data_IF_192012553969
#
_entry.id   IF_192012553969
#
_cell.length_a   1.000
_cell.length_b   1.000
_cell.length_c   1.000
_cell.angle_alpha   90.00
_cell.angle_beta   90.00
_cell.angle_gamma   90.00
#
_symmetry.space_group_name_H-M   'P 1'
#
loop_
_entity.id
_entity.type
_entity.pdbx_description
1 polymer ?
#
# COMPACT_ATOMS: atom_id res chain seq x y z
N UNK A 1 -33.89 -16.56 -13.77
CA UNK A 1 -32.63 -16.55 -13.66
C UNK A 1 -32.03 -16.01 -15.17
N UNK A 2 -31.63 -14.65 -15.15
CA UNK A 2 -30.94 -14.32 -16.70
C UNK A 2 -29.89 -14.56 -17.09
N UNK A 3 -29.47 -15.67 -17.99
CA UNK A 3 -28.42 -16.10 -18.73
C UNK A 3 -27.84 -14.48 -19.10
N UNK A 4 -26.75 -14.13 -18.37
CA UNK A 4 -25.77 -13.23 -18.81
C UNK A 4 -25.31 -13.58 -20.25
N UNK A 5 -25.54 -12.71 -21.62
CA UNK A 5 -25.06 -13.43 -22.58
C UNK A 5 -23.25 -13.60 -22.18
N UNK A 6 -22.56 -14.71 -22.58
CA UNK A 6 -21.37 -14.40 -22.85
C UNK A 6 -21.04 -14.00 -23.99
N UNK A 7 -20.83 -12.49 -24.61
CA UNK A 7 -20.36 -12.23 -25.35
C UNK A 7 -18.53 -12.90 -25.88
N UNK A 8 -18.31 -12.84 -27.07
CA UNK A 8 -17.49 -13.38 -27.95
C UNK A 8 -16.55 -12.04 -27.66
N UNK A 9 -16.45 -10.47 -27.25
CA UNK A 9 -15.97 -10.05 -27.01
C UNK A 9 -15.17 -10.10 -25.46
N UNK A 10 -16.07 -10.73 -24.74
CA UNK A 10 -15.57 -10.75 -23.52
C UNK A 10 -14.02 -12.24 -23.65
N UNK A 11 -14.44 -13.36 -23.95
CA UNK A 11 -13.42 -14.50 -24.02
C UNK A 11 -12.45 -13.57 -24.92
N UNK A 12 -11.97 -12.78 -26.00
CA UNK A 12 -10.76 -12.15 -26.36
C UNK A 12 -10.56 -11.01 -25.99
N UNK A 13 -10.83 -10.39 -24.55
CA UNK A 13 -10.40 -9.81 -23.83
C UNK A 13 -9.76 -10.98 -22.87
N UNK A 14 -9.91 -11.75 -22.40
CA UNK A 14 -9.29 -12.87 -21.12
C UNK A 14 -8.53 -13.24 -21.91
N UNK A 15 -7.93 -13.61 -23.03
CA UNK A 15 -6.58 -14.41 -23.64
C UNK A 15 -5.38 -13.36 -23.34
N UNK A 16 -5.27 -11.87 -23.88
CA UNK A 16 -4.27 -11.21 -23.39
C UNK A 16 -4.10 -10.57 -21.71
N UNK A 17 -5.18 -10.73 -21.25
CA UNK A 17 -5.14 -10.86 -19.48
C UNK A 17 -4.26 -11.84 -18.71
N UNK A 18 -4.96 -13.12 -19.43
CA UNK A 18 -4.37 -14.81 -19.14
C UNK A 18 -2.26 -14.58 -19.33
N UNK A 19 -2.06 -13.83 -20.30
CA UNK A 19 -0.69 -13.85 -20.71
C UNK A 19 -0.06 -12.71 -19.37
N UNK A 20 -0.72 -11.41 -19.75
CA UNK A 20 -0.07 -10.45 -18.90
C UNK A 20 -0.14 -11.42 -17.15
N UNK A 21 -1.19 -11.54 -16.94
CA UNK A 21 -1.18 -12.27 -15.82
C UNK A 21 0.14 -13.30 -15.38
N UNK A 22 0.28 -13.82 -16.08
CA UNK A 22 1.62 -15.05 -15.86
C UNK A 22 2.87 -14.48 -16.10
N UNK A 23 3.28 -13.28 -16.88
CA UNK A 23 3.83 -12.62 -16.71
C UNK A 23 4.26 -11.97 -15.41
N UNK A 24 3.16 -10.88 -15.14
CA UNK A 24 3.47 -9.88 -13.78
C UNK A 24 3.75 -11.44 -12.94
N UNK A 25 3.07 -12.51 -12.79
CA UNK A 25 3.28 -13.42 -11.46
C UNK A 25 4.62 -14.11 -11.63
N UNK A 26 5.61 -14.33 -12.53
CA UNK A 26 6.61 -14.85 -12.66
C UNK A 26 7.51 -13.05 -12.87
N UNK A 27 7.17 -12.54 -12.75
CA UNK A 27 8.59 -11.67 -12.31
C UNK A 27 9.38 -11.88 -10.93
N UNK A 28 8.17 -11.72 -9.75
CA UNK A 28 8.29 -12.00 -8.24
C UNK A 28 9.61 -13.29 -8.44
N UNK A 29 9.17 -14.44 -8.71
CA UNK A 29 9.54 -15.74 -9.08
C UNK A 29 10.89 -15.61 -9.48
N UNK A 30 11.07 -15.02 -11.06
CA UNK A 30 12.36 -14.46 -11.21
C UNK A 30 13.30 -13.79 -10.31
N UNK A 31 13.36 -12.73 -9.88
CA UNK A 31 13.55 -12.44 -9.00
C UNK A 31 14.11 -12.88 -7.32
N UNK A 32 13.45 -13.84 -7.08
CA UNK A 32 13.73 -14.75 -5.95
C UNK A 32 14.92 -15.68 -6.68
N UNK A 33 14.78 -16.16 -7.79
CA UNK A 33 15.68 -16.84 -7.93
C UNK A 33 17.11 -16.15 -8.83
N UNK A 34 17.01 -15.17 -9.02
CA UNK A 34 17.93 -13.75 -9.47
C UNK A 34 19.17 -14.14 -8.03
N UNK A 35 18.28 -13.68 -6.65
CA UNK A 35 18.40 -13.96 -5.12
C UNK A 35 19.30 -15.04 -5.25
N UNK A 36 18.78 -15.96 -4.96
CA UNK A 36 19.40 -16.83 -4.77
C UNK A 36 20.96 -17.90 -5.55
N UNK A 37 20.65 -17.36 -7.17
CA UNK A 37 21.82 -17.98 -8.03
C UNK A 37 23.05 -16.53 -7.46
N UNK A 38 22.35 -15.60 -7.52
CA UNK A 38 23.63 -14.37 -7.39
C UNK A 38 23.67 -14.37 -5.81
N UNK A 39 23.38 -14.45 -4.77
CA UNK A 39 24.01 -13.73 -3.22
C UNK A 39 24.11 -15.17 -2.87
N UNK A 40 24.02 -16.66 -3.03
CA UNK A 40 23.40 -18.11 -2.68
C UNK A 40 22.72 -18.12 -1.36
N UNK A 41 21.81 -17.36 -1.38
CA UNK A 41 20.86 -17.40 -0.36
C UNK A 41 20.05 -18.62 -0.21
N UNK A 42 19.32 -19.51 0.72
CA UNK A 42 18.59 -20.90 0.87
C UNK A 42 17.68 -20.39 -0.17
N UNK A 43 16.31 -21.07 -0.97
CA UNK A 43 15.93 -20.65 -1.87
C UNK A 43 14.46 -21.22 -0.94
N UNK A 44 14.66 -21.30 0.52
CA UNK A 44 13.57 -21.72 1.66
C UNK A 44 13.46 -20.51 2.49
N UNK A 45 14.46 -19.77 2.25
CA UNK A 45 14.39 -18.49 3.21
C UNK A 45 13.83 -17.15 2.38
N UNK A 46 13.97 -17.31 0.85
CA UNK A 46 12.93 -16.38 0.02
C UNK A 46 11.69 -17.02 -0.22
N UNK A 47 11.64 -18.15 0.48
CA UNK A 47 9.81 -18.72 -0.41
C UNK A 47 8.94 -19.05 0.88
N UNK A 48 9.62 -19.37 1.96
CA UNK A 48 9.01 -19.34 3.31
C UNK A 48 8.23 -18.16 3.64
N UNK A 49 7.50 -18.40 4.48
CA UNK A 49 7.08 -17.02 5.46
C UNK A 49 7.55 -16.72 6.34
N UNK A 50 8.07 -15.51 6.81
CA UNK A 50 9.02 -15.08 8.18
C UNK A 50 8.55 -16.20 9.39
N UNK A 51 7.56 -15.75 9.78
CA UNK A 51 7.52 -17.27 10.95
C UNK A 51 7.79 -18.66 10.76
N UNK A 52 6.83 -19.16 9.80
CA UNK A 52 7.85 -20.16 9.87
C UNK A 52 9.78 -20.61 9.55
N UNK A 53 10.49 -19.71 8.72
CA UNK A 53 11.78 -19.66 8.96
C UNK A 53 12.29 -19.13 9.78
N UNK A 54 11.67 -18.30 11.18
CA UNK A 54 12.02 -17.98 12.74
C UNK A 54 11.45 -18.94 13.42
N UNK A 55 10.96 -20.29 12.95
CA UNK A 55 10.43 -20.70 14.05
C UNK A 55 9.70 -20.33 15.22
N UNK A 56 8.74 -19.32 15.13
CA UNK A 56 8.12 -18.47 15.46
C UNK A 56 6.62 -18.77 15.87
N UNK A 57 5.99 -18.55 17.29
CA UNK A 57 4.59 -18.62 16.62
C UNK A 57 3.91 -18.18 16.13
N UNK A 58 2.65 -18.55 15.96
CA UNK A 58 1.76 -18.16 14.74
C UNK A 58 1.03 -16.78 14.67
N UNK A 59 0.92 -16.38 16.14
CA UNK A 59 1.02 -15.09 15.98
C UNK A 59 1.98 -13.83 16.17
N UNK A 60 2.95 -13.84 16.01
CA UNK A 60 3.84 -13.30 16.02
C UNK A 60 3.67 -12.41 15.05
N UNK A 61 3.77 -11.06 15.31
CA UNK A 61 3.47 -10.05 13.57
C UNK A 61 1.69 -9.47 13.52
N UNK A 62 0.96 -10.33 14.35
CA UNK A 62 -0.59 -10.54 13.72
C UNK A 62 -0.78 -9.23 13.35
N UNK A 63 -0.37 -7.94 14.21
CA UNK A 63 -0.87 -6.78 14.02
C UNK A 63 -0.68 -6.10 12.85
N UNK A 64 1.04 -6.33 12.60
CA UNK A 64 1.40 -5.70 11.48
C UNK A 64 1.40 -6.51 9.87
N UNK A 65 0.47 -7.57 10.36
CA UNK A 65 -0.36 -8.77 9.41
C UNK A 65 -1.55 -8.06 8.62
N UNK A 66 -2.00 -7.73 10.07
CA UNK A 66 -3.56 -6.75 9.54
C UNK A 66 -3.17 -6.03 8.97
N UNK A 67 -2.25 -4.80 9.36
CA UNK A 67 -2.17 -3.69 8.42
C UNK A 67 -1.91 -3.91 6.91
N UNK A 68 -0.70 -5.06 6.71
CA UNK A 68 -0.35 -5.09 5.23
C UNK A 68 -1.86 -5.44 4.56
N UNK A 69 -2.45 -6.09 4.65
CA UNK A 69 -3.86 -6.43 4.37
C UNK A 69 -4.79 -5.45 4.28
N UNK A 70 -4.62 -4.05 4.73
CA UNK A 70 -5.17 -2.78 4.85
C UNK A 70 -4.83 -1.88 3.74
N UNK A 71 -2.67 -2.13 3.67
CA UNK A 71 -2.14 -1.46 2.55
C UNK A 71 -2.85 -2.03 1.35
N UNK A 72 -2.35 -3.49 1.03
CA UNK A 72 -3.03 -4.08 -0.17
C UNK A 72 -4.40 -3.71 -0.47
N UNK A 73 -5.58 -3.57 0.26
CA UNK A 73 -6.78 -3.09 0.00
C UNK A 73 -6.61 -1.66 -0.96
N UNK A 74 -5.83 -0.80 0.08
CA UNK A 74 -6.22 0.56 -0.40
C UNK A 74 -5.44 0.75 -1.76
N UNK A 75 -4.43 0.19 -2.30
CA UNK A 75 -3.56 0.02 -3.12
C UNK A 75 -4.54 -0.61 -4.38
N UNK A 76 -5.13 -1.40 -4.21
CA UNK A 76 -5.85 -2.09 -5.13
C UNK A 76 -7.36 -1.11 -5.29
N UNK A 77 -7.60 -0.28 -4.25
CA UNK A 77 -8.99 -0.10 -4.72
C UNK A 77 -8.37 1.67 -5.01
N UNK A 78 -7.69 1.89 -5.17
CA UNK A 78 -6.92 3.17 -5.47
C UNK A 78 -6.35 3.14 -7.19
N UNK A 79 -5.92 1.76 -7.50
CA UNK A 79 -5.53 1.45 -9.09
C UNK A 79 -7.15 1.16 -9.36
N UNK A 80 -7.93 0.78 -8.71
CA UNK A 80 -8.96 0.11 -9.33
C UNK A 80 -9.77 1.63 -9.70
N UNK A 81 -9.98 2.48 -8.90
CA UNK A 81 -10.41 3.81 -9.48
C UNK A 81 -10.13 4.49 -10.08
N UNK A 82 -8.53 4.73 -10.34
CA UNK A 82 -7.95 5.11 -11.33
C UNK A 82 -8.24 4.57 -12.45
N UNK A 83 -8.27 3.05 -12.79
CA UNK A 83 -8.79 2.41 -14.22
C UNK A 83 -10.10 3.18 -14.46
N UNK A 84 -11.07 2.66 -13.92
CA UNK A 84 -12.17 3.30 -13.88
C UNK A 84 -12.44 4.43 -15.13
N UNK A 85 -11.45 5.96 -14.22
CA UNK A 85 -11.39 7.29 -14.51
C UNK A 85 -10.68 7.10 -15.76
N UNK A 86 -9.99 6.13 -16.73
CA UNK A 86 -8.62 6.43 -17.57
C UNK A 86 -9.22 6.81 -18.84
N UNK A 87 -10.57 6.34 -19.20
CA UNK A 87 -11.50 7.01 -20.73
C UNK A 87 -11.76 8.71 -20.13
N UNK A 88 -11.54 8.71 -19.05
CA UNK A 88 -12.72 9.99 -18.57
C UNK A 88 -11.67 11.64 -18.36
N UNK A 89 -11.24 12.47 -19.61
CA UNK A 89 -10.32 13.40 -19.64
C UNK A 89 -10.94 14.18 -18.65
N UNK A 90 -11.80 14.88 -18.50
CA UNK A 90 -12.64 16.03 -17.46
C UNK A 90 -12.45 15.27 -16.35
N UNK A 91 -11.72 13.79 -15.87
CA UNK A 91 -11.65 13.56 -14.50
C UNK A 91 -10.49 13.40 -14.58
N UNK A 92 -9.42 13.88 -15.03
CA UNK A 92 -8.06 13.56 -14.97
C UNK A 92 -7.12 13.74 -13.45
N UNK A 93 -7.45 14.80 -13.25
CA UNK A 93 -7.50 15.37 -11.54
C UNK A 93 -7.71 14.17 -10.86
N UNK A 94 -8.73 13.84 -10.76
CA UNK A 94 -8.82 12.66 -9.60
C UNK A 94 -8.29 11.01 -10.28
N UNK A 95 -8.12 11.11 -11.63
CA UNK A 95 -7.14 10.04 -11.63
C UNK A 95 -6.19 9.70 -11.51
N UNK A 96 -5.46 11.36 -11.54
CA UNK A 96 -4.08 11.37 -11.10
C UNK A 96 -4.00 11.24 -9.60
N UNK A 97 -4.62 11.53 -8.51
CA UNK A 97 -4.74 11.28 -7.30
C UNK A 97 -5.03 9.90 -6.75
N UNK A 98 -5.71 9.44 -7.48
CA UNK A 98 -5.61 8.17 -6.88
C UNK A 98 -4.87 7.09 -7.47
N UNK A 99 -3.88 7.43 -8.46
CA UNK A 99 -2.76 6.70 -9.45
C UNK A 99 -1.74 7.32 -7.95
N UNK A 100 -1.59 8.50 -7.54
CA UNK A 100 -0.67 8.82 -6.71
C UNK A 100 -0.96 8.25 -5.11
N UNK A 101 -1.58 8.31 -4.89
CA UNK A 101 -2.47 7.57 -3.74
C UNK A 101 -1.99 6.09 -3.47
N UNK A 102 -2.34 5.32 -5.13
CA UNK A 102 -2.01 3.89 -4.55
C UNK A 102 -0.47 3.44 -4.95
N UNK A 103 0.16 4.33 -5.48
CA UNK A 103 1.62 4.47 -5.83
C UNK A 103 2.46 4.22 -4.27
N UNK A 104 1.81 5.75 -3.91
CA UNK A 104 2.20 5.68 -1.92
C UNK A 104 1.86 4.58 -1.17
N UNK A 105 0.99 4.19 -0.89
CA UNK A 105 0.29 3.70 -0.54
C UNK A 105 1.17 1.83 -0.65
N UNK A 106 1.59 1.27 -1.96
CA UNK A 106 2.12 0.42 -2.21
C UNK A 106 3.71 0.74 -1.67
N UNK A 107 4.32 1.88 -1.95
CA UNK A 107 5.24 2.32 -1.28
C UNK A 107 5.28 1.70 0.18
N UNK A 108 4.73 2.30 0.86
CA UNK A 108 4.35 2.42 2.59
C UNK A 108 4.30 0.83 2.72
N UNK A 109 3.01 0.33 2.11
CA UNK A 109 2.60 -1.31 2.35
C UNK A 109 3.93 -2.29 1.80
N UNK A 110 4.82 -1.80 1.12
CA UNK A 110 6.23 -2.98 0.70
C UNK A 110 7.19 -2.67 1.93
N UNK A 111 6.74 -1.42 2.16
CA UNK A 111 8.39 -0.65 3.39
C UNK A 111 7.25 -1.46 5.00
N UNK A 112 6.37 -1.37 4.83
CA UNK A 112 5.68 -2.59 6.41
C UNK A 112 5.97 -3.96 5.77
N UNK A 113 5.87 -4.61 4.62
CA UNK A 113 6.00 -5.94 4.73
C UNK A 113 7.55 -6.38 4.70
N UNK A 114 8.35 -5.47 4.16
CA UNK A 114 9.50 -6.14 4.14
C UNK A 114 10.97 -5.44 5.28
N UNK A 115 10.28 -4.33 5.55
CA UNK A 115 11.01 -3.43 7.05
C UNK A 115 12.28 -2.81 6.20
N UNK A 116 12.06 -2.37 5.06
CA UNK A 116 12.67 -1.16 4.04
C UNK A 116 13.34 -0.22 4.19
N UNK A 117 12.70 0.46 5.44
CA UNK A 117 13.31 1.55 6.49
C UNK A 117 14.42 1.30 7.48
N UNK A 118 13.71 0.04 8.48
CA UNK A 118 14.66 -0.63 9.42
C UNK A 118 15.47 -1.20 9.06
N UNK A 119 15.54 -2.30 8.17
CA UNK A 119 16.31 -3.12 7.84
C UNK A 119 17.08 -2.90 6.35
N UNK A 120 16.45 -2.73 5.55
CA UNK A 120 17.31 -2.74 4.21
C UNK A 120 18.28 -1.59 3.62
N UNK A 121 17.20 -0.46 3.92
CA UNK A 121 17.77 1.12 3.91
C UNK A 121 19.12 1.01 4.40
N UNK A 122 18.95 0.54 6.14
CA UNK A 122 20.09 0.96 6.79
C UNK A 122 21.47 -0.08 6.63
N UNK A 123 21.03 -1.24 5.84
CA UNK A 123 22.37 -2.16 5.73
C UNK A 123 22.63 -1.27 4.13
N UNK A 124 22.53 -0.43 3.85
CA UNK A 124 23.14 -0.18 2.64
C UNK A 124 23.64 1.41 2.95
N UNK A 125 23.31 1.95 4.11
CA UNK A 125 23.64 3.05 4.74
C UNK A 125 23.42 4.00 5.12
N UNK A 126 21.88 4.31 4.13
CA UNK A 126 21.04 5.21 4.63
C UNK A 126 20.45 5.03 6.11
N UNK A 127 20.41 5.90 6.69
CA UNK A 127 19.95 5.99 7.96
C UNK A 127 18.44 5.95 7.77
N UNK A 128 17.82 5.12 8.82
CA UNK A 128 16.20 5.41 9.03
C UNK A 128 15.75 6.65 9.02
N UNK A 129 16.13 7.31 10.00
CA UNK A 129 15.51 8.99 9.92
C UNK A 129 15.65 9.46 8.64
N UNK A 130 16.74 9.11 7.93
CA UNK A 130 16.30 10.13 6.29
C UNK A 130 15.32 9.26 5.87
N UNK A 131 15.41 7.77 5.46
CA UNK A 131 14.26 7.15 5.09
C UNK A 131 13.02 7.89 5.50
N UNK A 132 12.57 8.12 6.46
CA UNK A 132 11.31 8.26 7.32
C UNK A 132 11.12 9.77 7.02
N UNK A 133 12.44 10.43 6.87
CA UNK A 133 12.11 11.78 6.47
C UNK A 133 11.78 11.81 4.87
N UNK A 134 12.16 11.48 4.22
CA UNK A 134 11.61 10.76 2.88
C UNK A 134 10.23 10.53 2.24
N UNK A 135 10.10 9.47 3.73
CA UNK A 135 8.58 9.11 3.35
C UNK A 135 7.29 10.19 3.53
N UNK A 136 8.19 10.78 4.73
CA UNK A 136 7.35 11.91 5.23
C UNK A 136 7.10 13.26 4.10
N UNK A 137 8.22 13.67 3.22
CA UNK A 137 8.07 14.50 2.50
C UNK A 137 7.25 13.84 1.07
N UNK A 138 7.33 12.60 1.04
CA UNK A 138 6.68 12.20 -0.32
C UNK A 138 5.09 12.01 -0.52
N UNK A 139 4.54 11.95 1.26
CA UNK A 139 3.46 12.64 1.45
C UNK A 139 2.67 13.74 1.49
N UNK A 140 3.81 14.63 1.91
CA UNK A 140 3.45 15.99 2.37
C UNK A 140 3.41 16.49 0.59
N UNK A 141 4.31 15.81 -0.47
CA UNK A 141 4.36 16.17 -1.77
C UNK A 141 2.76 15.41 -2.38
N UNK A 142 2.19 14.48 -1.86
CA UNK A 142 1.31 14.05 -2.68
C UNK A 142 0.01 14.55 -1.85
N UNK A 143 0.09 15.62 -1.25
CA UNK A 143 -1.08 16.21 -0.34
C UNK A 143 -1.14 17.55 -1.02
N UNK A 144 0.13 18.43 -1.18
CA UNK A 144 0.05 19.21 -1.92
C UNK A 144 -0.34 19.42 -3.29
N UNK A 145 0.83 18.35 -3.99
CA UNK A 145 0.05 18.25 -5.90
C UNK A 145 -1.50 17.88 -5.76
N UNK A 146 -2.07 17.17 -4.79
CA UNK A 146 -3.62 16.46 -4.90
C UNK A 146 -4.47 17.47 -3.86
N UNK A 147 -3.79 18.44 -3.57
CA UNK A 147 -4.63 19.12 -2.41
C UNK A 147 -5.79 19.64 -3.47
N UNK A 148 -5.79 19.81 -4.72
CA UNK A 148 -7.15 20.85 -5.59
C UNK A 148 -8.39 19.89 -5.29
N UNK A 149 -7.81 18.14 -5.30
CA UNK A 149 -9.31 17.61 -4.67
C UNK A 149 -9.32 17.36 -3.59
N UNK A 150 -8.48 17.12 -2.77
CA UNK A 150 -8.84 16.82 -1.38
C UNK A 150 -9.15 17.86 -0.04
N UNK A 151 -9.80 19.11 -1.00
CA UNK A 151 -10.17 20.08 -0.90
C UNK A 151 -11.49 20.10 -0.89
N UNK A 152 -12.15 19.24 -2.34
CA UNK A 152 -13.56 19.41 -2.42
C UNK A 152 -14.07 17.89 -1.79
N UNK A 153 -13.43 17.54 -0.59
CA UNK A 153 -13.44 15.98 -0.09
C UNK A 153 -13.47 16.29 1.34
N UNK A 154 -14.25 15.00 2.25
CA UNK A 154 -14.99 15.13 3.44
C UNK A 154 -13.00 14.80 3.38
N UNK A 155 -12.39 15.23 4.52
CA UNK A 155 -10.75 15.06 3.94
C UNK A 155 -10.67 14.54 6.23
N UNK A 156 -11.58 14.78 6.63
CA UNK A 156 -11.73 14.13 8.34
C UNK A 156 -10.67 12.60 8.47
N UNK A 157 -10.97 11.38 7.70
CA UNK A 157 -10.69 10.45 7.46
C UNK A 157 -9.04 10.60 7.57
N UNK A 158 -8.57 11.68 6.23
CA UNK A 158 -7.45 11.59 5.94
C UNK A 158 -6.45 12.40 6.89
N UNK A 159 -7.52 13.09 7.74
CA UNK A 159 -6.74 14.28 9.14
C UNK A 159 -6.47 12.82 10.10
N UNK A 160 -7.17 12.48 10.63
CA UNK A 160 -7.30 10.96 11.56
C UNK A 160 -5.60 9.90 11.14
N UNK A 161 -6.00 9.72 9.57
CA UNK A 161 -4.35 9.19 9.49
C UNK A 161 -3.44 9.39 9.58
N UNK A 162 -3.35 10.79 8.80
CA UNK A 162 -1.87 11.38 8.71
C UNK A 162 -1.86 11.80 10.84
N UNK A 163 -2.69 12.15 11.51
CA UNK A 163 -2.42 12.55 13.15
C UNK A 163 -1.65 11.01 13.59
N UNK A 164 -2.36 9.96 13.25
CA UNK A 164 -2.26 8.76 13.68
C UNK A 164 -0.62 8.19 13.31
N UNK A 165 -0.37 8.61 11.92
CA UNK A 165 0.72 8.33 11.26
C UNK A 165 2.29 8.83 12.62
N UNK A 166 1.44 10.10 12.53
CA UNK A 166 2.37 11.45 13.19
C UNK A 166 2.83 10.68 14.55
N UNK A 167 1.61 10.35 15.36
CA UNK A 167 1.97 9.57 16.83
C UNK A 167 2.67 8.66 16.36
N UNK A 168 2.67 7.57 15.96
CA UNK A 168 3.34 6.37 15.56
C UNK A 168 4.66 6.58 15.51
N UNK A 169 5.38 7.67 14.53
CA UNK A 169 6.49 7.83 14.25
C UNK A 169 6.98 8.70 15.52
N UNK A 170 6.19 9.21 16.51
CA UNK A 170 6.79 10.56 17.67
C UNK A 170 7.05 9.23 18.59
N UNK A 171 6.17 8.36 18.77
CA UNK A 171 6.61 7.54 19.60
C UNK A 171 8.01 7.14 20.13
N UNK A 172 7.96 6.18 18.19
CA UNK A 172 9.28 5.35 18.03
C UNK A 172 10.49 6.22 18.15
N UNK A 173 10.19 7.43 17.99
CA UNK A 173 11.35 8.44 17.71
C UNK A 173 11.87 8.71 19.55
N UNK A 174 10.92 8.43 20.23
CA UNK A 174 10.54 8.62 22.26
C UNK A 174 10.98 7.49 22.80
N UNK A 175 11.32 6.44 22.06
CA UNK A 175 11.96 5.45 22.76
C UNK A 175 12.77 4.99 24.11
N UNK A 176 12.69 6.08 25.12
CA UNK A 176 13.12 6.19 26.49
C UNK A 176 12.24 7.02 27.16
N UNK A 177 11.09 7.02 26.87
CA UNK A 177 10.71 7.49 27.91
C UNK A 177 8.76 7.77 28.27
N UNK A 178 8.47 6.01 27.63
CA UNK A 178 7.24 6.03 28.19
C UNK A 178 6.85 3.81 27.84
N UNK A 179 6.23 3.52 29.09
CA UNK A 179 5.87 2.02 28.92
C UNK A 179 5.11 1.67 28.15
N UNK A 180 4.84 0.23 27.61
CA UNK A 180 4.34 -0.56 26.52
C UNK A 180 4.11 0.30 25.14
N UNK A 181 5.40 0.70 24.77
CA UNK A 181 4.88 1.13 23.64
C UNK A 181 4.65 1.20 22.40
N UNK A 182 4.88 -0.34 22.25
CA UNK A 182 4.50 -1.07 21.31
C UNK A 182 3.13 -0.90 20.68
N UNK A 183 1.87 -0.90 22.05
CA UNK A 183 0.32 -1.63 21.88
C UNK A 183 0.44 0.06 21.34
N UNK A 184 0.53 1.67 21.77
CA UNK A 184 -0.10 2.57 21.57
C UNK A 184 1.16 2.56 20.10
N UNK A 185 1.79 2.79 19.64
CA UNK A 185 2.80 3.12 18.45
C UNK A 185 1.81 1.96 16.82
N UNK A 186 2.06 1.25 17.33
CA UNK A 186 1.45 -0.22 16.43
C UNK A 186 0.31 0.51 16.14
N UNK A 187 -0.81 0.30 17.27
CA UNK A 187 -2.41 0.61 17.47
C UNK A 187 -2.73 1.66 16.79
N UNK A 188 -1.68 3.13 16.91
CA UNK A 188 -1.64 5.03 16.37
C UNK A 188 -1.55 4.05 15.14
N UNK A 189 -0.41 3.19 14.31
CA UNK A 189 0.11 3.42 13.35
C UNK A 189 -1.50 2.53 12.23
N UNK A 190 -2.14 1.24 12.78
CA UNK A 190 -3.25 0.94 12.56
C UNK A 190 -4.45 1.56 12.27
N UNK A 191 -4.46 2.41 13.37
CA UNK A 191 -5.60 3.17 12.88
C UNK A 191 -5.51 4.37 11.75
N UNK A 192 -4.39 4.51 11.50
CA UNK A 192 -3.88 5.56 10.13
C UNK A 192 -4.29 4.23 9.37
N UNK A 193 -3.93 3.17 9.15
CA UNK A 193 -3.66 2.57 7.97
C UNK A 193 -5.20 2.44 7.81
N UNK A 194 -6.08 2.01 8.68
CA UNK A 194 -7.76 1.62 8.29
C UNK A 194 -8.05 3.08 7.74
N UNK A 195 -8.07 4.12 8.81
CA UNK A 195 -7.91 5.93 8.48
C UNK A 195 -7.82 6.23 7.22
N UNK A 196 -6.67 5.69 6.39
CA UNK A 196 -6.62 5.67 5.24
C UNK A 196 -7.01 5.22 4.37
N UNK A 197 -7.28 3.87 4.31
CA UNK A 197 -7.96 3.37 3.54
C UNK A 197 -9.48 3.63 2.98
N UNK A 198 -10.21 3.98 4.59
CA UNK A 198 -11.50 4.41 4.77
C UNK A 198 -11.71 5.56 3.49
N UNK A 199 -10.98 6.43 3.81
CA UNK A 199 -10.88 7.65 3.34
C UNK A 199 -10.86 7.67 1.43
N UNK A 200 -9.82 6.74 1.08
CA UNK A 200 -9.70 6.39 -0.47
C UNK A 200 -11.07 5.60 -0.83
N UNK A 201 -11.41 5.20 -0.04
CA UNK A 201 -12.98 4.34 -0.12
C UNK A 201 -14.24 5.38 -0.30
N UNK A 202 -14.48 6.34 0.48
CA UNK A 202 -15.50 7.18 0.52
C UNK A 202 -14.89 8.17 -0.83
N UNK A 203 -14.00 8.32 -1.52
CA UNK A 203 -13.81 9.25 -2.29
C UNK A 203 -14.06 8.40 -3.75
N UNK A 204 -13.29 7.48 -3.46
CA UNK A 204 -13.75 6.40 -4.65
C UNK A 204 -15.47 5.76 -5.17
N UNK A 205 -16.50 6.22 -3.80
CA UNK A 205 -17.73 5.88 -4.09
C UNK A 205 -17.91 7.34 -5.18
N UNK A 206 -17.94 8.27 -4.32
CA UNK A 206 -18.48 9.27 -4.97
C UNK A 206 -17.56 9.63 -6.46
N UNK A 207 -16.84 9.15 -6.88
CA UNK A 207 -16.00 9.05 -8.15
C UNK A 207 -16.79 8.29 -9.28
N UNK A 208 -17.17 7.23 -8.50
CA UNK A 208 -18.00 6.10 -9.42
C UNK A 208 -19.54 6.82 -9.94
N UNK A 209 -19.83 7.65 -9.11
CA UNK A 209 -20.91 8.05 -9.22
C UNK A 209 -20.77 9.44 -10.11
N UNK A 210 -19.76 10.03 -10.33
CA UNK A 210 -19.35 11.36 -10.96
C UNK A 210 -19.46 10.76 -12.38
N UNK A 211 -18.75 9.73 -12.50
CA UNK A 211 -18.37 8.69 -14.09
C UNK A 211 -19.97 8.81 -14.67
N UNK A 212 -21.22 8.75 -13.97
CA UNK A 212 -22.24 8.48 -14.70
C UNK A 212 -22.78 9.82 -15.40
N UNK A 213 -22.33 11.02 -14.71
CA UNK A 213 -22.84 12.16 -15.57
C UNK A 213 -22.05 11.93 -16.76
#
# INVERSE_FOLDING_TARGET
MKHLPYSPRLIKEIRPLIGFTLIFSFIPIAILLLLHYSSNIPIEQLTKDPVSVGKMPAYTGFLSQVGIFFWAASVTLCFFNASLLWNQSHLHRLKRFFLNAGLLSLLLGLDDAFLLHEAVFPAWGISEKVVLLCYGGLVVFYLFSSSSVIRQTDYSLLGVALFCFGISVAIDGAYRLVGNQYLLEDGAKLIGIVSWLMYFFQVGRVAVDLRRI
#
